data_IF_363114832745
#
_entry.id   IF_363114832745
#
_cell.length_a   1.000
_cell.length_b   1.000
_cell.length_c   1.000
_cell.angle_alpha   90.00
_cell.angle_beta   90.00
_cell.angle_gamma   90.00
#
_symmetry.space_group_name_H-M   'P 1'
#
loop_
_entity.id
_entity.type
_entity.pdbx_description
1 polymer ?
#
# COMPACT_ATOMS: atom_id res chain seq x y z
N UNK A 1 10.28 -44.09 19.52
CA UNK A 1 9.67 -43.97 20.72
C UNK A 1 8.19 -43.13 21.11
N UNK A 2 7.24 -43.36 21.21
CA UNK A 2 5.97 -42.48 21.06
C UNK A 2 5.90 -41.52 22.42
N UNK A 3 5.95 -40.15 21.39
CA UNK A 3 6.62 -39.36 23.39
C UNK A 3 4.70 -39.11 24.36
N UNK A 4 4.84 -38.62 25.32
CA UNK A 4 3.70 -38.63 26.48
C UNK A 4 2.96 -37.93 25.98
N UNK A 5 1.69 -37.48 25.80
CA UNK A 5 0.75 -36.13 26.03
C UNK A 5 -0.16 -36.10 27.50
N UNK A 6 1.51 -35.30 28.00
CA UNK A 6 0.98 -35.00 29.26
C UNK A 6 0.49 -33.14 28.86
N UNK A 7 -0.54 -32.94 29.87
CA UNK A 7 -1.40 -31.62 29.88
C UNK A 7 -0.78 -30.93 31.05
N UNK A 8 -0.02 -29.42 31.09
CA UNK A 8 -0.14 -28.54 31.72
C UNK A 8 -1.03 -27.93 32.46
N UNK A 9 -1.78 -28.17 33.54
CA UNK A 9 -3.30 -27.51 33.83
C UNK A 9 -2.67 -26.16 34.65
N UNK A 10 -1.34 -26.11 35.14
CA UNK A 10 -1.08 -24.60 35.63
C UNK A 10 -0.04 -24.41 35.44
N UNK A 11 0.13 -22.76 35.01
CA UNK A 11 1.04 -21.65 34.50
C UNK A 11 1.76 -20.89 35.23
N UNK A 12 2.76 -20.67 35.72
CA UNK A 12 4.09 -20.23 36.35
C UNK A 12 5.25 -19.91 35.19
N UNK A 13 5.35 -19.00 34.68
CA UNK A 13 6.63 -18.97 33.96
C UNK A 13 7.65 -17.59 34.32
N UNK A 14 8.60 -17.74 34.33
CA UNK A 14 9.62 -16.24 34.85
C UNK A 14 10.18 -16.37 33.85
N UNK A 15 10.31 -16.71 32.11
CA UNK A 15 10.54 -16.36 31.11
C UNK A 15 9.90 -14.66 30.68
N UNK A 16 10.75 -14.04 30.44
CA UNK A 16 10.40 -12.07 29.75
C UNK A 16 10.16 -12.49 28.07
N UNK A 17 9.26 -11.82 27.38
CA UNK A 17 8.94 -11.95 26.43
C UNK A 17 9.92 -12.15 25.35
N UNK A 18 11.12 -11.28 26.03
CA UNK A 18 12.32 -11.13 24.61
C UNK A 18 13.47 -12.25 24.79
N UNK A 19 13.36 -12.76 25.89
CA UNK A 19 14.21 -14.16 26.20
C UNK A 19 12.76 -15.49 25.19
N UNK A 20 11.93 -15.36 25.37
CA UNK A 20 11.15 -16.19 24.40
C UNK A 20 10.93 -15.95 22.90
N UNK A 21 10.99 -15.11 22.49
CA UNK A 21 11.18 -14.65 20.59
C UNK A 21 12.44 -15.07 20.60
N UNK A 22 12.92 -16.21 19.67
CA UNK A 22 13.91 -16.66 18.98
C UNK A 22 14.71 -15.52 18.60
N UNK A 23 16.17 -15.22 19.24
CA UNK A 23 16.98 -14.05 18.62
C UNK A 23 17.05 -14.07 17.21
N UNK A 24 17.48 -14.97 16.29
CA UNK A 24 17.23 -14.78 14.60
C UNK A 24 15.96 -14.61 14.27
N UNK A 25 14.49 -14.47 14.67
CA UNK A 25 13.35 -14.17 14.66
C UNK A 25 13.48 -13.36 13.36
N UNK A 26 12.79 -13.13 12.20
CA UNK A 26 12.79 -11.70 11.11
C UNK A 26 12.03 -11.06 11.94
N UNK A 27 11.10 -10.53 12.98
CA UNK A 27 10.27 -9.88 13.14
C UNK A 27 11.33 -9.00 14.01
N UNK A 28 12.60 -9.32 15.15
CA UNK A 28 13.60 -8.71 15.92
C UNK A 28 14.32 -7.47 15.03
N UNK A 29 14.73 -7.83 13.53
CA UNK A 29 15.54 -7.16 12.98
C UNK A 29 14.60 -6.12 12.25
N UNK A 30 12.85 -6.06 11.86
CA UNK A 30 12.07 -5.32 11.47
C UNK A 30 11.58 -4.54 12.67
N UNK A 31 11.70 -4.76 13.43
CA UNK A 31 11.28 -3.98 14.91
C UNK A 31 12.27 -3.12 15.04
N UNK A 32 13.16 -3.30 14.83
CA UNK A 32 14.71 -1.96 15.15
C UNK A 32 14.51 -1.14 13.80
N UNK A 33 14.29 -1.44 12.80
CA UNK A 33 13.62 -0.52 11.63
C UNK A 33 12.57 0.21 11.90
N UNK A 34 11.21 -0.45 12.53
CA UNK A 34 10.21 0.12 12.41
C UNK A 34 10.35 1.06 13.90
N UNK A 35 11.15 0.66 15.06
CA UNK A 35 11.50 1.80 16.03
C UNK A 35 12.01 2.61 15.61
N UNK A 36 13.05 2.96 14.76
CA UNK A 36 14.01 3.56 14.17
C UNK A 36 12.74 4.70 13.65
N UNK A 37 12.23 4.27 12.66
CA UNK A 37 10.76 5.16 11.88
C UNK A 37 9.89 5.67 13.04
N UNK A 38 9.48 5.21 13.87
CA UNK A 38 8.45 5.61 14.91
C UNK A 38 9.20 6.45 15.29
N UNK A 39 10.42 6.36 16.38
CA UNK A 39 10.82 7.61 16.89
C UNK A 39 11.37 9.24 16.27
N UNK A 40 11.61 8.63 14.63
CA UNK A 40 11.77 9.44 14.14
C UNK A 40 10.22 10.26 13.07
N UNK A 41 9.11 10.18 14.01
CA UNK A 41 8.10 10.68 13.66
C UNK A 41 7.15 10.98 15.26
N UNK A 42 7.99 11.25 16.21
CA UNK A 42 7.46 11.40 17.82
C UNK A 42 6.87 13.13 17.16
N UNK A 43 7.47 13.86 16.68
CA UNK A 43 7.10 15.27 16.75
C UNK A 43 5.88 15.17 16.11
N UNK A 44 5.53 14.70 15.18
CA UNK A 44 4.32 14.64 13.76
C UNK A 44 2.93 14.22 15.05
N UNK A 45 3.79 12.51 16.20
CA UNK A 45 2.77 12.72 16.69
C UNK A 45 1.88 13.26 17.48
N UNK A 46 3.29 14.00 18.53
CA UNK A 46 2.90 15.16 19.24
C UNK A 46 2.15 16.47 18.74
N UNK A 47 2.07 16.58 17.62
CA UNK A 47 1.38 17.77 16.96
C UNK A 47 -0.25 16.81 16.94
N UNK A 48 -0.54 15.71 16.92
CA UNK A 48 -1.48 14.97 16.14
C UNK A 48 -2.15 14.47 17.50
N UNK A 49 -1.55 14.97 18.40
CA UNK A 49 -2.24 14.51 20.22
C UNK A 49 -2.63 15.48 20.82
N UNK A 50 -3.68 15.55 21.76
CA UNK A 50 -3.50 16.63 22.77
C UNK A 50 -2.97 16.05 24.20
N UNK A 51 -2.49 17.36 24.85
CA UNK A 51 -1.39 17.28 26.06
C UNK A 51 -2.74 17.04 27.10
N UNK A 52 -3.83 17.05 27.27
CA UNK A 52 -5.23 17.17 27.98
C UNK A 52 -6.25 15.73 27.85
N UNK A 53 -6.69 15.05 28.35
CA UNK A 53 -7.74 14.20 28.56
C UNK A 53 -7.15 12.80 29.14
N UNK A 54 -8.34 11.89 28.55
CA UNK A 54 -7.38 10.32 28.76
C UNK A 54 -6.89 9.94 27.75
N UNK A 55 -5.68 9.38 28.22
CA UNK A 55 -4.66 8.39 27.44
C UNK A 55 -4.95 7.94 26.51
N UNK A 56 -5.24 7.67 25.11
CA UNK A 56 -5.27 7.25 23.97
C UNK A 56 -4.51 5.70 23.52
N UNK A 57 -4.29 5.25 22.55
CA UNK A 57 -3.58 4.10 22.71
C UNK A 57 -2.02 4.58 21.85
N UNK A 58 -0.80 4.27 22.11
CA UNK A 58 0.28 4.98 21.61
C UNK A 58 0.08 4.96 19.96
N UNK A 59 0.25 5.76 19.57
CA UNK A 59 0.53 5.93 18.19
C UNK A 59 1.24 4.14 17.18
N UNK A 60 2.65 4.44 18.16
CA UNK A 60 3.82 3.49 17.97
C UNK A 60 2.99 2.06 18.28
N UNK A 61 2.32 1.89 19.25
CA UNK A 61 1.82 0.09 19.34
C UNK A 61 0.55 0.44 18.53
N UNK A 62 -0.37 1.70 18.11
CA UNK A 62 -0.85 1.01 16.91
C UNK A 62 -0.52 0.61 15.56
N UNK A 63 0.61 1.54 14.82
CA UNK A 63 1.12 1.31 14.01
C UNK A 63 1.89 0.31 13.81
N UNK A 64 3.18 -0.64 14.92
CA UNK A 64 2.87 -2.16 14.79
C UNK A 64 2.28 -3.16 14.45
N UNK A 65 0.90 -2.96 14.90
CA UNK A 65 -0.12 -3.51 15.54
C UNK A 65 -0.43 -3.83 13.78
N UNK A 66 -0.77 -2.66 13.33
CA UNK A 66 -1.22 -2.48 11.85
C UNK A 66 -0.28 -3.25 11.06
N UNK A 67 1.09 -3.07 11.09
CA UNK A 67 2.37 -3.59 10.44
C UNK A 67 1.97 -5.00 10.74
N UNK A 68 1.56 -5.38 11.66
CA UNK A 68 1.58 -6.87 11.91
C UNK A 68 0.30 -7.57 10.66
N UNK A 69 -0.84 -6.89 11.30
CA UNK A 69 -2.03 -7.18 10.27
C UNK A 69 -1.71 -7.33 8.83
N UNK A 70 -1.09 -6.44 8.45
CA UNK A 70 -0.72 -6.31 6.99
C UNK A 70 0.54 -7.75 6.36
N UNK A 71 1.71 -7.88 7.59
CA UNK A 71 2.70 -8.58 7.23
C UNK A 71 2.21 -10.24 7.33
N UNK A 72 0.90 -10.24 7.81
CA UNK A 72 0.65 -11.79 8.62
C UNK A 72 -0.68 -11.62 7.88
N UNK A 73 -1.41 -10.64 6.89
CA UNK A 73 -2.44 -11.31 6.33
C UNK A 73 -3.85 -11.33 7.57
N UNK A 74 -3.83 -11.06 8.63
CA UNK A 74 -4.69 -10.48 9.28
C UNK A 74 -5.76 -10.29 8.53
N UNK A 75 -7.33 -11.20 8.56
CA UNK A 75 -8.09 -10.35 7.60
C UNK A 75 -9.38 -9.49 8.23
N UNK A 76 -8.78 -9.62 9.73
CA UNK A 76 -9.91 -8.72 10.44
C UNK A 76 -8.98 -7.85 11.77
N UNK A 77 -9.80 -6.54 12.15
CA UNK A 77 -9.48 -6.30 13.32
C UNK A 77 -10.18 -7.15 14.90
N UNK A 78 -10.76 -7.51 14.53
CA UNK A 78 -11.07 -8.18 15.39
C UNK A 78 -10.09 -9.34 15.66
N UNK A 79 -9.91 -10.43 14.38
CA UNK A 79 -8.38 -11.66 14.46
C UNK A 79 -7.17 -10.72 15.07
N UNK A 80 -6.90 -9.71 14.63
CA UNK A 80 -5.56 -9.07 14.83
C UNK A 80 -5.57 -8.78 16.66
N UNK A 81 -6.94 -8.20 16.99
CA UNK A 81 -6.88 -8.43 18.90
C UNK A 81 -7.01 -9.54 19.38
N UNK A 82 -7.61 -10.76 18.98
CA UNK A 82 -7.76 -12.09 19.25
C UNK A 82 -6.18 -12.60 19.01
N UNK A 83 -5.52 -12.41 18.07
CA UNK A 83 -4.46 -12.89 17.93
C UNK A 83 -2.98 -11.84 19.11
N UNK A 84 -3.01 -10.58 19.34
CA UNK A 84 -2.62 -9.95 20.45
C UNK A 84 -2.78 -10.14 21.70
N UNK A 85 -4.07 -10.48 21.99
CA UNK A 85 -4.40 -11.95 23.06
C UNK A 85 -3.36 -13.39 23.52
N UNK A 86 -3.20 -13.78 22.57
CA UNK A 86 -2.86 -15.36 22.78
C UNK A 86 -1.40 -14.95 22.42
N UNK A 87 -1.20 -14.42 21.18
CA UNK A 87 0.32 -14.82 20.56
C UNK A 87 1.69 -13.74 21.02
N UNK A 88 1.96 -14.17 21.88
CA UNK A 88 3.43 -13.57 22.55
C UNK A 88 3.85 -13.06 21.40
N UNK A 89 4.53 -13.22 20.24
CA UNK A 89 5.33 -12.73 18.93
C UNK A 89 4.69 -11.69 18.83
N UNK A 90 3.48 -11.63 18.87
CA UNK A 90 2.98 -10.20 18.30
C UNK A 90 3.11 -9.22 19.50
N UNK A 91 2.33 -9.63 20.66
CA UNK A 91 2.72 -8.92 21.73
C UNK A 91 3.68 -8.38 22.02
N UNK A 92 4.98 -9.15 22.12
CA UNK A 92 6.18 -8.76 21.92
C UNK A 92 6.65 -7.65 20.80
N UNK A 93 6.17 -7.28 19.62
CA UNK A 93 6.16 -6.85 18.59
C UNK A 93 5.45 -5.59 18.61
N UNK A 94 4.34 -5.66 19.55
CA UNK A 94 3.25 -4.48 19.31
C UNK A 94 3.90 -3.47 20.98
N UNK A 95 4.65 -4.47 21.94
CA UNK A 95 5.06 -4.35 23.23
C UNK A 95 4.15 -3.80 24.00
N UNK A 96 3.18 -5.05 23.95
CA UNK A 96 2.28 -5.10 25.22
C UNK A 96 3.03 -6.20 26.28
N UNK A 97 3.20 -6.36 27.03
CA UNK A 97 3.30 -7.14 28.40
C UNK A 97 2.77 -8.45 28.45
N UNK A 98 2.91 -9.28 28.97
CA UNK A 98 1.90 -10.96 29.52
C UNK A 98 0.87 -10.18 29.99
N UNK A 99 0.60 -9.28 30.63
CA UNK A 99 -0.43 -8.90 31.81
C UNK A 99 -1.21 -7.56 31.37
N UNK A 100 -0.73 -7.04 30.02
CA UNK A 100 -1.45 -5.98 29.38
C UNK A 100 -2.64 -6.57 29.02
N UNK A 101 -3.97 -5.76 28.84
CA UNK A 101 -4.98 -5.91 27.97
C UNK A 101 -4.89 -5.37 26.99
N UNK A 102 -5.25 -6.27 25.90
CA UNK A 102 -6.05 -5.78 24.43
C UNK A 102 -6.80 -5.01 24.65
N UNK A 103 -6.91 -3.99 23.39
CA UNK A 103 -7.96 -3.02 23.20
C UNK A 103 -9.00 -3.94 22.71
N UNK A 104 -9.96 -3.33 22.82
CA UNK A 104 -11.15 -3.74 22.16
C UNK A 104 -11.36 -3.24 21.10
N UNK A 105 -11.97 -4.19 20.42
CA UNK A 105 -11.53 -3.60 19.04
C UNK A 105 -12.78 -2.14 17.91
N UNK A 106 -13.28 -1.68 18.90
CA UNK A 106 -14.06 -0.48 18.52
C UNK A 106 -13.20 0.68 18.77
N UNK A 107 -12.17 0.72 20.22
CA UNK A 107 -11.58 1.69 20.26
C UNK A 107 -10.34 1.75 19.46
N UNK A 108 -9.72 0.31 18.71
CA UNK A 108 -8.89 0.39 17.90
C UNK A 108 -8.98 0.61 16.62
N UNK A 109 -10.29 0.51 16.15
CA UNK A 109 -11.10 0.97 14.84
C UNK A 109 -10.83 2.38 14.98
N UNK A 110 -11.71 3.04 16.21
CA UNK A 110 -11.55 4.58 15.98
C UNK A 110 -10.29 5.19 16.21
N UNK A 111 -9.18 4.76 16.61
CA UNK A 111 -7.48 5.19 17.02
C UNK A 111 -6.82 5.29 15.66
N UNK A 112 -7.42 3.97 14.90
CA UNK A 112 -6.79 3.93 13.60
C UNK A 112 -7.37 4.42 12.57
N UNK A 113 -8.80 5.46 12.42
CA UNK A 113 -9.04 5.75 11.40
C UNK A 113 -8.58 7.27 12.32
N UNK A 114 -8.27 7.90 13.35
CA UNK A 114 -7.99 9.26 13.64
C UNK A 114 -5.78 8.77 12.98
N UNK A 115 -5.52 8.24 13.48
CA UNK A 115 -4.36 7.72 12.82
C UNK A 115 -3.68 7.79 11.15
N UNK A 116 -4.64 6.79 10.78
CA UNK A 116 -4.20 6.30 9.32
C UNK A 116 -5.07 7.25 7.97
N UNK A 117 -4.55 8.98 8.33
CA UNK A 117 -4.70 9.49 7.72
C UNK A 117 -3.76 9.62 6.49
N UNK A 118 -4.06 9.91 5.18
CA UNK A 118 -3.11 9.56 4.32
C UNK A 118 -1.90 10.45 4.38
N UNK A 119 -1.85 11.77 5.03
CA UNK A 119 -0.89 12.30 5.61
C UNK A 119 -0.03 11.77 6.27
N UNK A 120 -0.40 11.34 7.59
CA UNK A 120 0.46 10.37 8.31
C UNK A 120 0.91 8.84 7.45
N UNK A 121 0.33 8.22 6.75
CA UNK A 121 0.33 7.00 5.79
C UNK A 121 1.93 7.60 4.52
N UNK A 122 1.62 8.92 4.33
CA UNK A 122 2.68 9.48 3.61
C UNK A 122 4.34 9.46 4.42
N UNK A 123 3.85 10.30 5.54
CA UNK A 123 4.98 10.62 6.38
C UNK A 123 5.88 9.40 6.75
N UNK A 124 4.72 7.97 7.29
CA UNK A 124 5.44 6.55 7.32
C UNK A 124 6.10 6.16 6.80
N UNK A 125 5.47 6.49 5.05
CA UNK A 125 5.74 5.89 3.93
C UNK A 125 7.29 6.61 3.63
N UNK A 126 7.47 7.91 3.84
CA UNK A 126 8.95 8.23 3.26
C UNK A 126 9.65 8.34 4.49
N UNK A 127 9.63 8.46 5.60
CA UNK A 127 10.82 8.08 6.79
C UNK A 127 11.13 6.54 6.72
N UNK A 128 10.20 5.73 6.15
CA UNK A 128 10.66 4.39 5.63
C UNK A 128 11.27 4.30 4.18
N UNK A 129 11.60 5.20 3.65
CA UNK A 129 11.96 5.46 2.50
C UNK A 129 13.59 5.99 2.70
N UNK A 130 13.40 6.71 3.51
CA UNK A 130 14.31 7.45 3.62
C UNK A 130 15.74 6.83 4.45
N UNK A 131 15.33 5.78 5.09
CA UNK A 131 16.25 4.22 5.88
C UNK A 131 17.15 4.19 3.98
N UNK A 132 16.53 3.63 3.17
CA UNK A 132 16.55 3.34 1.61
C UNK A 132 17.63 4.37 1.02
N UNK A 133 17.55 5.19 0.81
CA UNK A 133 18.06 6.83 0.53
C UNK A 133 19.25 6.69 1.57
N UNK A 134 19.69 6.66 3.02
CA UNK A 134 20.56 6.77 3.90
C UNK A 134 21.85 5.57 3.37
N UNK A 135 21.27 4.12 2.95
CA UNK A 135 21.64 3.37 2.48
C UNK A 135 22.29 3.09 1.48
N UNK A 136 22.26 4.38 0.67
CA UNK A 136 22.36 4.23 -0.92
C UNK A 136 21.84 2.92 -1.48
N UNK A 137 20.61 2.12 -1.23
CA UNK A 137 19.75 1.39 -1.88
C UNK A 137 18.74 2.04 -3.14
N UNK A 138 18.61 2.65 -2.98
CA UNK A 138 17.53 3.74 -4.15
C UNK A 138 18.71 4.20 -4.85
N UNK A 139 18.60 4.08 -6.36
CA UNK A 139 18.85 4.15 -7.59
C UNK A 139 18.28 5.54 -8.31
N UNK A 140 18.53 6.59 -8.81
CA UNK A 140 18.38 7.45 -9.62
C UNK A 140 18.37 7.31 -11.18
N UNK A 141 18.97 6.45 -11.60
CA UNK A 141 19.02 6.00 -12.93
C UNK A 141 17.75 5.63 -13.65
N UNK A 142 17.46 4.43 -12.97
CA UNK A 142 16.01 3.46 -14.12
C UNK A 142 14.82 3.40 -13.24
N UNK A 143 13.84 3.86 -13.64
CA UNK A 143 12.40 3.73 -12.73
C UNK A 143 11.51 2.53 -13.59
N UNK A 144 10.45 2.51 -12.91
CA UNK A 144 9.71 1.68 -13.77
C UNK A 144 7.83 2.20 -12.64
N UNK A 145 6.69 2.84 -13.50
CA UNK A 145 5.78 2.86 -13.10
C UNK A 145 4.81 1.60 -13.75
N UNK A 146 3.47 1.62 -12.56
CA UNK A 146 2.60 0.62 -13.23
C UNK A 146 1.87 1.35 -12.20
N UNK A 147 0.24 0.72 -12.93
CA UNK A 147 -1.01 1.44 -11.81
C UNK A 147 -1.67 -0.06 -11.67
N UNK A 148 -2.44 -0.34 -10.36
CA UNK A 148 -3.46 -1.57 -10.03
C UNK A 148 -4.46 -1.08 -10.00
N UNK A 149 -5.52 -1.87 -9.90
CA UNK A 149 -7.14 -1.85 -9.54
C UNK A 149 -6.98 -2.37 -8.05
N UNK A 150 -7.76 -1.61 -7.56
CA UNK A 150 -8.37 -2.12 -6.03
C UNK A 150 -9.49 -2.07 -6.00
N UNK A 151 -10.49 -3.27 -5.59
CA UNK A 151 -12.22 -3.29 -5.79
C UNK A 151 -12.56 -2.28 -4.47
N UNK A 152 -13.46 -1.39 -4.25
CA UNK A 152 -13.63 -0.52 -3.22
C UNK A 152 -14.67 -1.85 -2.30
N UNK A 153 -15.17 -1.39 -1.21
CA UNK A 153 -16.09 -1.88 -0.34
C UNK A 153 -17.38 -1.75 -1.20
N UNK A 154 -17.62 -1.09 -1.42
CA UNK A 154 -19.26 -0.25 -1.86
C UNK A 154 -19.70 -2.00 -2.65
N UNK A 155 -20.99 -2.40 -2.75
CA UNK A 155 -21.52 -3.35 -3.51
C UNK A 155 -21.89 -2.59 -5.10
N UNK A 156 -21.94 -3.77 -5.97
CA UNK A 156 -23.10 -3.13 -6.97
C UNK A 156 -24.39 -2.45 -6.83
N UNK A 157 -25.39 -2.99 -5.68
CA UNK A 157 -26.23 -2.59 -5.20
C UNK A 157 -26.36 -1.38 -4.73
N UNK A 158 -25.48 -0.75 -4.35
CA UNK A 158 -25.01 0.80 -4.24
C UNK A 158 -25.39 1.53 -4.90
N UNK A 159 -24.99 1.27 -6.15
CA UNK A 159 -24.51 2.04 -7.54
C UNK A 159 -25.96 2.41 -8.36
N UNK A 160 -26.33 3.82 -7.56
CA UNK A 160 -27.77 4.61 -7.95
C UNK A 160 -27.49 5.81 -8.48
N UNK A 161 -28.87 6.22 -9.28
CA UNK A 161 -28.92 7.21 -10.43
C UNK A 161 -28.79 8.37 -9.46
N UNK A 162 -27.88 9.37 -9.97
CA UNK A 162 -27.45 10.71 -9.00
C UNK A 162 -28.61 11.93 -8.74
N UNK A 163 -29.82 11.62 -9.29
CA UNK A 163 -30.67 12.46 -9.54
C UNK A 163 -31.62 11.95 -8.60
N UNK A 164 -31.70 10.64 -7.48
CA UNK A 164 -32.33 10.06 -6.84
C UNK A 164 -33.99 9.38 -7.65
N UNK A 165 -33.62 9.61 -8.57
CA UNK A 165 -34.93 8.27 -8.92
C UNK A 165 -34.71 7.06 -8.73
N UNK A 166 -35.31 6.20 -8.39
CA UNK A 166 -35.22 5.00 -8.03
C UNK A 166 -35.33 3.89 -9.03
N UNK A 167 -35.26 2.71 -9.45
CA UNK A 167 -35.85 1.87 -10.46
C UNK A 167 -36.99 1.72 -11.15
N UNK A 168 -37.54 2.35 -12.01
CA UNK A 168 -38.76 2.33 -12.56
C UNK A 168 -39.75 0.99 -12.37
N UNK A 169 -38.86 -0.22 -12.01
CA UNK A 169 -39.50 -1.40 -11.65
C UNK A 169 -38.79 -1.88 -10.84
N UNK A 170 -39.16 -3.36 -10.24
CA UNK A 170 -38.73 -3.68 -9.16
C UNK A 170 -37.99 -4.06 -9.94
N UNK A 171 -36.76 -5.00 -8.92
CA UNK A 171 -35.87 -6.11 -9.51
C UNK A 171 -35.99 -6.99 -9.66
N UNK A 172 -35.86 -6.83 -10.84
CA UNK A 172 -35.93 -8.32 -11.38
C UNK A 172 -35.27 -9.49 -10.57
N UNK A 173 -35.47 -11.07 -10.71
CA UNK A 173 -34.86 -12.14 -10.57
C UNK A 173 -33.52 -12.34 -9.98
N UNK A 174 -32.49 -11.09 -11.02
CA UNK A 174 -30.95 -11.29 -10.95
C UNK A 174 -30.89 -10.18 -11.18
N UNK A 175 -30.78 -8.94 -10.24
CA UNK A 175 -30.35 -7.77 -10.64
C UNK A 175 -29.31 -7.00 -10.86
N UNK A 176 -28.32 -8.24 -10.60
CA UNK A 176 -26.94 -8.24 -11.14
C UNK A 176 -26.58 -8.00 -12.34
N UNK A 177 -27.14 -9.00 -13.03
CA UNK A 177 -26.99 -9.05 -14.54
C UNK A 177 -28.00 -8.06 -15.58
N UNK A 178 -29.08 -8.51 -15.06
CA UNK A 178 -30.44 -7.29 -15.62
C UNK A 178 -30.84 -6.15 -14.78
N UNK A 179 -29.63 -4.95 -15.44
CA UNK A 179 -30.27 -3.36 -14.84
C UNK A 179 -31.59 -3.10 -15.63
N UNK A 180 -32.26 -3.88 -15.71
CA UNK A 180 -33.73 -3.66 -16.69
C UNK A 180 -33.95 -2.72 -17.41
N UNK A 181 -32.46 -3.03 -18.47
CA UNK A 181 -31.78 -2.59 -19.16
C UNK A 181 -31.17 -1.37 -19.48
N UNK A 182 -31.16 -0.61 -18.35
CA UNK A 182 -30.73 0.68 -17.79
C UNK A 182 -29.16 0.68 -17.76
N UNK A 183 -28.44 1.16 -19.31
CA UNK A 183 -26.96 1.18 -19.23
C UNK A 183 -26.35 2.28 -17.90
N UNK A 184 -25.55 1.54 -16.90
CA UNK A 184 -25.35 2.29 -15.92
C UNK A 184 -24.12 3.22 -15.99
N UNK A 185 -23.30 4.39 -15.94
CA UNK A 185 -22.44 4.76 -16.01
C UNK A 185 -22.11 5.85 -15.39
N UNK A 186 -20.78 6.30 -14.59
CA UNK A 186 -20.46 7.18 -13.76
C UNK A 186 -20.66 8.49 -14.14
N UNK A 187 -21.11 8.99 -15.01
CA UNK A 187 -22.33 10.26 -15.16
C UNK A 187 -23.36 10.51 -14.64
N UNK A 188 -24.20 9.51 -14.47
CA UNK A 188 -25.91 9.15 -14.94
C UNK A 188 -25.43 8.33 -13.24
N UNK A 189 -25.01 7.83 -12.50
CA UNK A 189 -24.96 6.65 -11.32
C UNK A 189 -23.48 7.25 -10.06
N UNK A 190 -23.82 6.99 -9.11
CA UNK A 190 -22.67 6.92 -7.76
C UNK A 190 -23.09 6.26 -6.75
N UNK A 191 -22.11 5.77 -6.26
CA UNK A 191 -22.69 4.76 -4.80
C UNK A 191 -23.05 5.58 -3.78
N UNK A 192 -24.11 4.88 -3.02
CA UNK A 192 -24.45 5.77 -2.21
C UNK A 192 -23.38 5.32 -0.69
N UNK A 193 -22.91 4.31 -0.92
CA UNK A 193 -21.46 3.71 0.00
C UNK A 193 -20.66 4.46 0.34
N UNK A 194 -19.66 4.53 -1.40
CA UNK A 194 -18.66 5.14 -1.40
C UNK A 194 -18.54 5.86 -2.80
N UNK A 195 -19.00 7.24 -2.57
CA UNK A 195 -19.13 8.19 -3.72
C UNK A 195 -18.31 8.63 -4.61
N UNK A 196 -16.97 8.32 -3.87
CA UNK A 196 -15.74 8.44 -4.66
C UNK A 196 -15.38 7.26 -5.67
N UNK A 197 -15.60 5.70 -4.94
CA UNK A 197 -15.52 4.72 -5.96
C UNK A 197 -16.31 4.94 -7.41
N UNK A 198 -15.41 4.66 -8.49
CA UNK A 198 -16.14 4.77 -9.97
C UNK A 198 -15.80 3.24 -10.69
N UNK A 199 -17.13 3.03 -11.68
CA UNK A 199 -17.38 2.00 -11.78
C UNK A 199 -16.22 1.73 -13.16
N UNK A 200 -15.71 0.97 -12.82
CA UNK A 200 -14.72 0.94 -13.75
C UNK A 200 -14.61 -0.64 -14.59
N UNK A 201 -14.06 -1.01 -15.55
CA UNK A 201 -13.60 -2.26 -16.03
C UNK A 201 -12.04 -2.22 -16.61
N UNK A 202 -11.00 -3.09 -16.47
CA UNK A 202 -10.06 -3.41 -16.88
C UNK A 202 -9.64 -3.96 -18.58
N UNK A 203 -10.84 -4.47 -19.31
CA UNK A 203 -10.66 -4.45 -20.51
C UNK A 203 -12.33 -5.06 -20.92
N UNK A 204 -12.66 -5.04 -21.96
CA UNK A 204 -13.90 -5.39 -22.97
C UNK A 204 -14.69 -6.59 -22.23
N UNK A 205 -13.98 -7.52 -22.11
CA UNK A 205 -14.90 -8.71 -21.30
C UNK A 205 -14.64 -9.11 -20.02
N UNK A 206 -14.48 -8.08 -19.27
CA UNK A 206 -14.12 -7.81 -17.97
C UNK A 206 -15.34 -7.41 -17.14
N UNK A 207 -15.51 -7.68 -16.35
CA UNK A 207 -16.60 -7.18 -15.00
C UNK A 207 -16.17 -5.65 -14.69
N UNK A 208 -17.24 -5.08 -14.91
CA UNK A 208 -16.91 -3.55 -14.52
C UNK A 208 -17.51 -3.33 -13.07
N UNK A 209 -16.69 -3.42 -12.00
CA UNK A 209 -16.96 -2.67 -10.77
C UNK A 209 -16.68 -1.83 -9.95
N UNK A 210 -17.05 -1.74 -8.93
CA UNK A 210 -16.68 -0.29 -8.69
C UNK A 210 -14.85 -0.27 -7.94
N UNK A 211 -14.30 0.70 -8.30
CA UNK A 211 -12.73 0.67 -8.11
C UNK A 211 -12.15 2.19 -7.62
N UNK A 212 -11.06 1.74 -6.99
CA UNK A 212 -9.53 2.86 -7.13
C UNK A 212 -9.00 2.37 -8.25
N UNK A 213 -7.65 3.28 -8.30
CA UNK A 213 -6.56 2.79 -8.91
C UNK A 213 -5.27 3.23 -7.82
N UNK A 214 -4.38 2.44 -7.71
CA UNK A 214 -3.56 3.05 -7.08
C UNK A 214 -1.81 2.56 -7.83
N UNK A 215 -1.59 3.73 -7.75
CA UNK A 215 -0.16 3.45 -8.92
C UNK A 215 0.91 3.65 -8.08
N UNK A 216 1.93 2.81 -8.58
CA UNK A 216 3.26 2.83 -7.95
C UNK A 216 4.22 3.49 -9.22
N UNK A 217 5.68 3.92 -8.27
CA UNK A 217 6.92 4.17 -9.13
C UNK A 217 8.16 3.50 -8.39
N UNK A 218 8.19 2.80 -8.54
CA UNK A 218 9.81 1.45 -8.23
C UNK A 218 10.86 2.23 -9.21
N UNK A 219 12.07 2.58 -7.84
CA UNK A 219 13.69 2.14 -8.64
C UNK A 219 13.69 0.86 -8.95
N UNK A 220 14.56 0.58 -10.29
CA UNK A 220 15.14 -0.66 -10.78
C UNK A 220 16.18 -1.35 -10.47
N UNK A 221 16.82 -1.16 -9.28
CA UNK A 221 18.11 -1.96 -8.92
C UNK A 221 17.63 -2.66 -7.74
N UNK A 222 16.89 -2.29 -6.81
CA UNK A 222 16.37 -2.77 -5.77
C UNK A 222 14.84 -3.36 -5.65
N UNK A 223 14.21 -2.60 -6.71
CA UNK A 223 12.49 -2.85 -6.43
C UNK A 223 12.00 -1.96 -5.30
N UNK A 224 12.77 -1.17 -4.94
CA UNK A 224 11.71 0.01 -3.57
C UNK A 224 11.36 0.82 -4.30
N UNK A 225 9.54 1.08 -3.78
CA UNK A 225 8.82 1.33 -4.00
C UNK A 225 9.14 3.15 -3.74
N UNK A 226 9.48 4.02 -4.52
CA UNK A 226 9.92 5.13 -4.03
C UNK A 226 8.53 6.14 -4.10
N UNK A 227 7.55 6.04 -4.13
CA UNK A 227 6.11 6.97 -4.69
C UNK A 227 5.35 5.75 -4.87
N UNK A 228 3.89 6.25 -4.62
CA UNK A 228 2.67 5.86 -4.43
C UNK A 228 1.78 7.38 -4.71
N UNK A 229 0.89 6.95 -5.61
CA UNK A 229 -0.51 7.41 -5.50
C UNK A 229 -1.74 6.78 -6.07
N UNK A 230 -2.96 6.89 -5.10
CA UNK A 230 -3.90 6.39 -5.59
C UNK A 230 -5.28 7.81 -5.99
N UNK A 231 -5.85 6.98 -7.28
CA UNK A 231 -7.01 8.08 -7.54
C UNK A 231 -8.22 7.26 -7.88
N UNK A 232 -9.04 7.73 -8.42
CA UNK A 232 -10.35 7.43 -8.95
C UNK A 232 -10.28 6.78 -9.95
N UNK A 233 -10.93 5.66 -10.29
CA UNK A 233 -10.47 4.78 -11.52
C UNK A 233 -11.69 5.31 -13.07
N UNK A 234 -10.31 6.64 -13.24
CA UNK A 234 -10.98 6.90 -14.83
C UNK A 234 -9.60 6.68 -15.82
N UNK A 235 -10.11 6.51 -17.19
CA UNK A 235 -9.33 6.78 -18.38
C UNK A 235 -7.94 7.48 -18.27
N UNK A 236 -7.96 8.74 -17.30
CA UNK A 236 -6.73 9.39 -17.42
C UNK A 236 -5.61 9.03 -16.43
N UNK A 237 -6.22 8.74 -15.23
CA UNK A 237 -5.94 8.63 -13.81
C UNK A 237 -4.51 8.19 -14.04
N UNK A 238 -4.00 6.68 -14.99
CA UNK A 238 -2.66 6.11 -15.10
C UNK A 238 -1.91 6.91 -15.72
N UNK A 239 -1.90 8.06 -16.58
CA UNK A 239 -0.47 8.88 -16.75
C UNK A 239 -0.72 10.18 -15.98
N UNK A 240 -2.02 10.89 -15.47
CA UNK A 240 -1.70 11.70 -14.91
C UNK A 240 -0.71 11.38 -13.12
N UNK A 241 -1.85 10.31 -12.75
CA UNK A 241 -0.66 10.07 -11.51
C UNK A 241 0.77 9.39 -11.98
N UNK A 242 1.00 9.03 -13.04
CA UNK A 242 2.51 8.81 -13.36
C UNK A 242 3.62 9.76 -13.54
N UNK A 243 3.06 10.84 -14.42
CA UNK A 243 3.46 12.18 -14.76
C UNK A 243 4.33 12.88 -13.18
N UNK A 244 2.75 12.95 -12.16
CA UNK A 244 3.17 13.56 -10.36
C UNK A 244 4.25 13.25 -10.34
N UNK A 245 3.92 11.29 -9.76
CA UNK A 245 5.33 10.96 -9.18
C UNK A 245 6.17 11.20 -10.10
N UNK A 246 6.51 11.11 -11.09
CA UNK A 246 7.78 10.88 -12.22
C UNK A 246 8.14 12.14 -12.02
N UNK A 247 7.75 13.47 -12.24
CA UNK A 247 8.28 14.99 -11.16
C UNK A 247 8.55 15.03 -10.03
N UNK A 248 8.25 14.61 -9.01
CA UNK A 248 7.96 14.30 -7.89
C UNK A 248 9.71 13.69 -7.40
N UNK A 249 9.72 12.77 -8.14
CA UNK A 249 11.06 11.55 -7.77
C UNK A 249 12.01 11.42 -8.81
N UNK A 250 11.81 11.23 -10.00
CA UNK A 250 12.90 11.07 -11.30
C UNK A 250 13.64 12.04 -11.54
N UNK A 251 14.57 11.86 -11.02
CA UNK A 251 15.90 12.90 -11.58
C UNK A 251 16.12 12.99 -13.12
N UNK A 252 16.57 14.55 -13.57
CA UNK A 252 17.06 14.63 -15.17
C UNK A 252 17.98 13.52 -15.43
N UNK A 253 17.94 13.17 -16.39
CA UNK A 253 19.05 12.44 -16.95
C UNK A 253 18.47 10.74 -16.75
N UNK A 254 17.41 10.52 -15.84
CA UNK A 254 16.88 9.44 -15.99
C UNK A 254 15.87 8.70 -16.92
N UNK A 255 15.75 7.79 -16.52
CA UNK A 255 15.25 6.89 -17.32
C UNK A 255 13.85 6.20 -16.86
N UNK A 256 12.76 5.57 -17.50
CA UNK A 256 11.02 5.32 -17.09
C UNK A 256 10.92 4.10 -17.61
N UNK A 257 10.46 3.35 -17.25
CA UNK A 257 9.74 2.24 -17.87
C UNK A 257 8.40 2.46 -17.56
N UNK A 258 7.73 1.80 -18.53
CA UNK A 258 6.22 1.57 -18.33
C UNK A 258 5.51 0.71 -19.56
N UNK A 259 4.51 -0.14 -19.46
CA UNK A 259 3.80 -0.68 -20.28
C UNK A 259 3.05 -0.15 -21.57
N UNK A 260 2.67 -1.13 -22.32
CA UNK A 260 1.83 -0.02 -23.86
C UNK A 260 0.84 0.44 -23.52
N UNK A 261 -0.10 0.77 -22.23
CA UNK A 261 -0.76 1.69 -21.81
C UNK A 261 -0.10 3.03 -21.89
N UNK A 262 0.67 3.20 -21.67
CA UNK A 262 1.46 4.83 -21.65
C UNK A 262 2.10 4.96 -23.04
N UNK A 263 2.11 4.47 -23.43
CA UNK A 263 2.91 4.76 -25.19
C UNK A 263 1.51 5.40 -26.13
N UNK A 264 1.82 6.84 -25.48
CA UNK A 264 0.90 7.92 -25.80
C UNK A 264 1.51 9.34 -25.91
N UNK A 265 1.38 10.25 -26.02
CA UNK A 265 2.18 11.42 -27.02
C UNK A 265 2.07 12.49 -25.92
N UNK A 266 1.21 12.62 -24.96
CA UNK A 266 1.61 13.39 -24.02
C UNK A 266 2.25 13.06 -22.84
N UNK A 267 1.79 11.61 -22.50
CA UNK A 267 3.03 11.20 -21.53
C UNK A 267 4.64 11.30 -22.10
N UNK A 268 4.97 10.53 -23.48
CA UNK A 268 6.23 10.59 -23.63
C UNK A 268 7.17 12.16 -24.06
N UNK A 269 6.38 12.74 -24.22
CA UNK A 269 6.82 13.83 -24.86
C UNK A 269 6.29 15.29 -23.34
N UNK A 270 5.91 14.32 -22.54
CA UNK A 270 6.13 15.09 -20.92
C UNK A 270 7.43 14.31 -20.36
N UNK A 271 7.50 13.42 -20.90
CA UNK A 271 8.85 12.67 -20.00
C UNK A 271 10.00 13.60 -20.57
N UNK A 272 9.72 13.68 -22.00
CA UNK A 272 11.57 14.29 -22.64
C UNK A 272 11.40 15.50 -22.56
N UNK A 273 10.58 16.66 -22.02
CA UNK A 273 10.71 18.03 -22.06
C UNK A 273 11.37 17.69 -20.51
N UNK A 274 11.06 16.98 -19.52
CA UNK A 274 11.92 16.62 -18.11
C UNK A 274 13.01 16.11 -18.10
N UNK A 275 13.81 16.17 -19.64
CA UNK A 275 15.04 15.27 -19.68
C UNK A 275 15.24 13.61 -18.87
N UNK A 276 13.96 13.05 -19.42
CA UNK A 276 14.07 11.84 -18.87
C UNK A 276 13.21 10.81 -20.15
N UNK A 277 13.77 9.63 -19.82
CA UNK A 277 13.75 8.61 -21.33
C UNK A 277 12.99 7.97 -21.07
N UNK A 278 11.93 8.02 -21.67
CA UNK A 278 10.71 7.27 -21.92
C UNK A 278 10.78 5.84 -22.76
N UNK A 279 11.11 4.87 -21.57
CA UNK A 279 11.32 3.54 -22.22
C UNK A 279 9.71 2.80 -22.14
N UNK A 280 8.99 3.11 -22.55
CA UNK A 280 7.61 2.95 -22.71
C UNK A 280 7.52 1.86 -23.85
N UNK A 281 6.93 0.62 -23.60
CA UNK A 281 6.54 -0.49 -24.28
C UNK A 281 5.89 -0.11 -25.59
N UNK A 282 6.13 -0.53 -26.86
CA UNK A 282 5.76 0.27 -27.90
C UNK A 282 4.40 -0.40 -28.66
N UNK A 283 3.78 0.74 -28.93
CA UNK A 283 2.53 -0.17 -29.66
C UNK A 283 2.77 -0.64 -31.12
N UNK A 284 2.20 -1.60 -31.67
CA UNK A 284 2.63 -2.08 -33.36
C UNK A 284 1.93 -0.60 -33.91
N UNK A 285 0.99 0.28 -34.01
CA UNK A 285 1.10 1.05 -35.05
C UNK A 285 1.11 2.37 -33.86
N UNK A 286 1.30 3.69 -34.94
CA UNK A 286 1.05 5.25 -33.77
C UNK A 286 1.95 5.14 -32.59
N UNK A 287 2.81 4.20 -32.28
CA UNK A 287 3.78 4.53 -31.31
C UNK A 287 4.29 5.86 -31.17
N UNK A 288 4.21 7.10 -29.83
CA UNK A 288 4.97 8.08 -29.62
C UNK A 288 6.58 8.11 -29.11
N UNK A 289 6.86 6.29 -28.92
CA UNK A 289 8.36 6.14 -28.67
C UNK A 289 9.30 6.39 -29.90
N UNK A 290 10.08 7.23 -29.71
CA UNK A 290 11.11 6.64 -31.22
C UNK A 290 11.56 5.91 -31.65
N UNK A 291 12.08 5.59 -32.84
CA UNK A 291 12.87 4.40 -33.10
C UNK A 291 13.85 4.38 -32.62
N UNK A 292 14.89 5.61 -32.42
CA UNK A 292 16.11 5.46 -31.83
C UNK A 292 16.56 5.16 -30.41
N UNK A 293 15.31 5.49 -29.06
CA UNK A 293 15.13 4.96 -28.21
C UNK A 293 15.08 3.28 -28.04
N UNK A 294 14.54 3.28 -29.17
CA UNK A 294 13.70 1.72 -28.81
C UNK A 294 14.58 0.70 -29.44
N UNK A 295 15.62 1.29 -30.07
CA UNK A 295 16.72 0.12 -30.31
C UNK A 295 18.00 0.45 -29.63
N UNK A 296 18.28 1.36 -28.56
CA UNK A 296 19.21 1.26 -27.60
C UNK A 296 19.04 -0.09 -26.57
N UNK A 297 20.12 -0.45 -26.18
CA UNK A 297 20.71 -1.40 -25.31
C UNK A 297 19.76 -1.33 -23.77
N UNK A 298 20.03 -0.25 -23.41
CA UNK A 298 19.02 0.28 -22.08
C UNK A 298 17.35 0.56 -22.16
N UNK A 299 16.84 0.15 -23.14
CA UNK A 299 15.33 0.14 -23.39
C UNK A 299 15.14 -1.25 -23.42
N UNK A 300 16.11 -2.30 -24.22
CA UNK A 300 15.72 -3.98 -23.89
C UNK A 300 15.68 -4.10 -22.39
N UNK A 301 16.29 -3.28 -21.56
CA UNK A 301 16.60 -3.42 -20.20
C UNK A 301 15.88 -3.18 -19.79
N UNK A 302 15.30 -1.94 -19.58
CA UNK A 302 14.59 -1.63 -19.01
C UNK A 302 13.18 -2.07 -19.05
N UNK A 303 12.68 -2.64 -19.87
CA UNK A 303 11.88 -3.66 -20.44
C UNK A 303 11.60 -4.85 -19.74
N UNK A 304 12.76 -5.51 -19.32
CA UNK A 304 13.30 -6.27 -18.83
C UNK A 304 12.30 -5.93 -17.63
N UNK A 305 13.41 -5.35 -16.69
CA UNK A 305 13.38 -4.79 -15.84
C UNK A 305 12.06 -4.58 -14.80
N UNK A 306 10.90 -3.55 -15.79
CA UNK A 306 9.94 -3.38 -15.76
C UNK A 306 8.73 -4.03 -14.61
N UNK A 307 8.75 -5.36 -14.97
CA UNK A 307 8.09 -6.37 -14.32
C UNK A 307 8.35 -6.55 -12.73
N UNK A 308 9.47 -5.56 -12.13
CA UNK A 308 9.68 -5.97 -10.31
C UNK A 308 8.51 -4.68 -9.85
N UNK A 309 7.73 -4.07 -10.46
CA UNK A 309 7.07 -2.95 -10.31
C UNK A 309 5.71 -4.04 -9.79
N UNK A 310 5.10 -5.15 -10.60
CA UNK A 310 4.44 -6.25 -10.84
C UNK A 310 4.37 -6.68 -9.51
N UNK A 311 6.07 -7.13 -9.26
CA UNK A 311 6.46 -8.21 -7.92
C UNK A 311 5.60 -6.99 -6.47
N UNK A 312 5.77 -6.03 -6.79
CA UNK A 312 5.41 -5.07 -5.55
C UNK A 312 3.66 -5.03 -5.46
N UNK A 313 2.95 -5.02 -6.69
CA UNK A 313 1.37 -5.45 -6.63
C UNK A 313 1.03 -6.05 -6.11
N UNK A 314 1.61 -7.53 -6.54
CA UNK A 314 1.12 -9.06 -6.13
C UNK A 314 1.30 -9.19 -4.77
N UNK A 315 2.52 -8.38 -4.27
CA UNK A 315 2.30 -8.58 -2.69
C UNK A 315 1.61 -7.69 -2.15
N UNK A 316 1.18 -6.21 -2.38
CA UNK A 316 0.37 -5.82 -1.56
C UNK A 316 -1.25 -6.51 -1.60
N UNK A 317 -1.26 -7.18 -3.08
CA UNK A 317 -2.87 -7.73 -3.33
C UNK A 317 -3.12 -8.70 -2.13
N UNK A 318 -1.95 -9.82 -1.95
CA UNK A 318 -2.03 -11.30 -1.79
C UNK A 318 -1.94 -10.83 -0.10
N UNK A 319 -0.40 -10.52 0.55
CA UNK A 319 -0.07 -10.20 1.96
C UNK A 319 -0.46 -9.09 2.35
N UNK A 320 -0.55 -7.95 1.90
CA UNK A 320 -0.50 -6.39 2.08
C UNK A 320 -2.39 -6.81 1.95
N UNK A 321 -3.25 -8.01 1.44
CA UNK A 321 -4.71 -7.94 1.59
C UNK A 321 -5.17 -6.59 0.78
N UNK A 322 -4.56 -5.91 -0.09
CA UNK A 322 -5.14 -4.80 -0.88
C UNK A 322 -6.09 -4.88 -1.97
N UNK A 323 -6.54 -6.36 -1.96
CA UNK A 323 -7.22 -6.45 -3.54
C UNK A 323 -8.52 -5.94 -3.54
N UNK A 324 -8.84 -5.66 -2.13
CA UNK A 324 -10.29 -5.01 -2.05
C UNK A 324 -10.23 -4.23 -0.79
N UNK A 325 -10.14 -3.19 -0.89
CA UNK A 325 -10.12 -2.35 0.71
C UNK A 325 -11.32 -2.36 1.39
N UNK A 326 -11.42 -2.37 2.80
CA UNK A 326 -12.43 -2.32 3.66
C UNK A 326 -12.80 -0.50 4.06
N UNK A 327 -11.78 0.14 3.68
CA UNK A 327 -11.78 1.68 3.70
C UNK A 327 -12.76 2.48 2.81
N UNK A 328 -13.73 3.42 2.69
CA UNK A 328 -14.66 4.31 2.29
C UNK A 328 -14.19 5.27 2.04
N UNK A 329 -14.20 5.97 1.03
CA UNK A 329 -13.33 7.48 0.62
C UNK A 329 -11.79 7.37 0.16
N UNK A 330 -11.22 7.90 -1.16
CA UNK A 330 -10.11 7.98 -1.48
C UNK A 330 -8.72 8.93 -0.93
N UNK A 331 -9.59 9.36 0.02
CA UNK A 331 -8.02 9.39 1.15
C UNK A 331 -8.03 8.75 2.00
N UNK A 332 -8.96 7.61 2.41
CA UNK A 332 -8.52 6.21 3.75
C UNK A 332 -7.94 4.93 2.81
N UNK A 333 -8.47 5.17 1.34
CA UNK A 333 -7.90 4.34 0.54
C UNK A 333 -6.26 4.62 0.06
N UNK A 334 -5.96 5.82 -0.36
CA UNK A 334 -4.72 6.21 -0.32
C UNK A 334 -3.81 6.04 0.58
N UNK A 335 -3.98 6.27 2.40
CA UNK A 335 -3.46 6.20 3.04
C UNK A 335 -2.89 4.33 3.67
N UNK A 336 -3.91 3.97 2.96
CA UNK A 336 -3.66 2.41 2.89
C UNK A 336 -2.70 2.01 1.89
N UNK A 337 -2.61 2.16 0.94
CA UNK A 337 -2.55 1.91 0.02
C UNK A 337 -0.76 2.23 0.40
N UNK A 338 -0.67 3.27 0.28
CA UNK A 338 0.84 4.03 0.77
C UNK A 338 1.54 3.17 2.23
N UNK A 339 0.66 2.70 3.45
CA UNK A 339 1.13 1.97 4.35
C UNK A 339 1.16 0.70 4.02
N UNK A 340 1.10 -0.06 3.09
CA UNK A 340 0.93 -1.04 2.79
C UNK A 340 1.93 -1.48 1.34
N UNK A 341 2.62 -0.31 0.91
CA UNK A 341 4.10 -0.70 0.36
C UNK A 341 5.23 -0.26 1.08
N UNK A 342 4.63 0.74 2.30
CA UNK A 342 6.22 1.39 3.33
C UNK A 342 5.96 -0.35 3.85
N UNK A 343 5.31 -0.98 4.39
CA UNK A 343 5.07 -2.66 4.85
C UNK A 343 6.18 -3.60 3.42
N UNK A 344 5.48 -3.42 2.33
CA UNK A 344 6.24 -3.81 1.32
C UNK A 344 7.83 -3.31 1.38
N UNK A 345 8.65 -1.81 1.34
CA UNK A 345 9.46 -1.39 1.22
C UNK A 345 10.35 -2.24 2.45
N UNK A 346 9.91 -1.72 3.93
CA UNK A 346 10.44 -2.79 4.93
C UNK A 346 10.84 -4.16 4.91
N UNK A 347 9.79 -5.21 4.41
CA UNK A 347 10.41 -6.10 3.98
C UNK A 347 11.49 -6.69 2.75
N UNK A 348 11.38 -5.52 1.99
CA UNK A 348 12.39 -5.31 1.07
C UNK A 348 13.80 -5.32 1.62
N UNK A 349 13.91 -3.92 2.81
CA UNK A 349 14.82 -3.98 3.17
C UNK A 349 15.31 -4.83 4.15
N UNK A 350 14.37 -5.64 4.87
CA UNK A 350 15.14 -6.75 6.06
C UNK A 350 15.99 -7.75 4.88
N UNK A 351 15.76 -7.82 3.51
CA UNK A 351 16.63 -8.96 2.65
C UNK A 351 17.85 -7.90 1.93
N UNK A 352 18.11 -6.66 1.80
CA UNK A 352 18.74 -5.79 1.27
C UNK A 352 20.28 -5.31 2.52
N UNK A 353 19.48 -5.39 3.29
CA UNK A 353 20.35 -5.36 4.69
C UNK A 353 21.18 -6.03 5.05
N UNK A 354 22.48 -6.19 5.07
CA UNK A 354 23.16 -6.91 5.84
C UNK A 354 23.60 -5.62 7.13
N UNK A 355 22.90 -6.82 8.19
CA UNK A 355 23.11 -6.40 9.65
C UNK A 355 24.19 -6.53 10.22
N UNK A 356 25.31 -5.51 9.94
CA UNK A 356 26.62 -5.30 10.83
C UNK A 356 25.97 -4.59 11.59
N UNK A 357 26.42 -4.39 12.94
CA UNK A 357 25.82 -3.63 13.64
C UNK A 357 26.92 -2.04 13.57
N UNK A 358 25.79 -1.26 12.37
CA UNK A 358 26.21 -0.14 12.30
C UNK A 358 25.75 0.62 13.26
N UNK A 359 26.19 2.04 14.07
CA UNK A 359 25.21 3.10 14.54
C UNK A 359 24.32 3.74 14.22
N UNK A 360 23.16 3.27 15.33
CA UNK A 360 21.87 3.77 15.11
C UNK A 360 21.70 5.13 14.35
N UNK A 361 20.82 4.28 13.32
CA UNK A 361 20.14 5.76 12.70
C UNK A 361 19.07 6.96 12.97
N UNK A 362 19.90 8.34 12.94
CA UNK A 362 19.55 9.51 13.54
C UNK A 362 18.71 10.04 12.76
N UNK A 363 17.23 10.25 12.24
CA UNK A 363 16.54 10.90 11.62
C UNK A 363 17.34 12.36 11.19
N UNK A 364 17.55 12.82 10.15
CA UNK A 364 18.03 14.20 10.11
C UNK A 364 16.63 15.16 10.56
N UNK A 365 17.14 15.89 11.22
CA UNK A 365 16.47 16.85 12.11
C UNK A 365 15.38 18.24 11.05
#
# INVERSE_FOLDING_TARGET
MRGHDAIQSSWFSYVSLEERIPKQHPLRRLRLLVDGVLTSMDAVFAERYSHTGRPSIAPEKLLRALLLQVLYTVRSERQLMEQLDYNLLFRWFVGLGIDDAVWERTVFSANRERLLSEALSREFFERVLAIAEWQNLVSDEHFSVDGSLIEAWASHKSFVKKDGSGPDKPAGRNPEVDFSGEKRSNATHQSTTDPEARLYKKGEYTEAKLRYITHALSENRNGLIVDVETTQATGTAEIEAAQTMIKRRVPKGGSVGADKGYDQPAFVNGLNTQDIKAHVARKKTGSAVDGRTARGKGYAQSLKRRKIVEEAFGWIKTVGGLRKTRHIGLAKVAGQALFCFAAYNLTRLLNLLVFTPKPAWSAPT
#
